data_IF_134025089143
#
_entry.id   IF_134025089143
#
_cell.length_a   1.000
_cell.length_b   1.000
_cell.length_c   1.000
_cell.angle_alpha   90.00
_cell.angle_beta   90.00
_cell.angle_gamma   90.00
#
_symmetry.space_group_name_H-M   'P 1'
#
loop_
_entity.id
_entity.type
_entity.pdbx_description
1 polymer ?
#
# COMPACT_ATOMS: atom_id res chain seq x y z
N UNK A 1 61.51 -38.33 -60.81
CA UNK A 1 60.29 -37.67 -61.74
C UNK A 1 60.01 -36.54 -61.10
N UNK A 2 60.27 -35.48 -62.07
CA UNK A 2 60.25 -33.76 -61.87
C UNK A 2 59.09 -33.72 -62.50
N UNK A 3 57.75 -33.11 -61.90
CA UNK A 3 56.88 -32.55 -62.32
C UNK A 3 56.34 -31.10 -62.72
N UNK A 4 56.71 -30.52 -63.38
CA UNK A 4 57.36 -29.06 -64.37
C UNK A 4 55.93 -28.31 -63.69
N UNK A 5 55.74 -26.58 -62.55
CA UNK A 5 54.71 -26.56 -62.22
C UNK A 5 55.15 -25.12 -63.32
N UNK A 6 54.15 -25.15 -64.35
CA UNK A 6 54.31 -24.51 -65.21
C UNK A 6 52.90 -22.88 -64.54
N UNK A 7 53.80 -21.99 -64.65
CA UNK A 7 53.18 -20.35 -63.92
C UNK A 7 52.60 -19.95 -65.03
N UNK A 8 51.25 -19.46 -64.94
CA UNK A 8 50.32 -18.90 -65.89
C UNK A 8 50.81 -17.42 -66.29
N UNK A 9 50.17 -17.29 -67.37
CA UNK A 9 50.95 -15.90 -67.93
C UNK A 9 50.23 -14.42 -67.42
N UNK A 10 50.42 -13.33 -66.79
CA UNK A 10 49.57 -12.28 -66.88
C UNK A 10 49.05 -11.04 -67.45
N UNK A 11 48.83 -11.58 -68.86
CA UNK A 11 48.78 -10.85 -69.79
C UNK A 11 47.56 -11.42 -70.88
N UNK A 12 46.52 -12.23 -70.49
CA UNK A 12 45.04 -12.51 -71.06
C UNK A 12 43.65 -11.76 -70.73
N UNK A 13 43.42 -10.55 -71.73
CA UNK A 13 42.47 -10.20 -71.64
C UNK A 13 41.41 -10.96 -72.07
N UNK A 14 40.28 -11.01 -70.97
CA UNK A 14 39.07 -11.94 -71.38
C UNK A 14 38.45 -11.12 -72.63
N UNK A 15 37.90 -12.23 -73.48
CA UNK A 15 36.59 -11.10 -74.64
C UNK A 15 35.49 -11.62 -74.03
N UNK A 16 34.65 -10.20 -74.09
CA UNK A 16 32.92 -10.31 -73.90
C UNK A 16 32.72 -9.55 -72.54
N UNK A 17 32.68 -7.85 -72.32
CA UNK A 17 31.96 -7.40 -71.62
C UNK A 17 30.97 -6.75 -72.74
N UNK A 18 29.43 -7.63 -72.49
CA UNK A 18 28.41 -7.02 -72.85
C UNK A 18 27.81 -6.34 -71.41
N UNK A 19 27.69 -5.12 -72.05
CA UNK A 19 26.99 -4.33 -72.00
C UNK A 19 25.95 -3.96 -70.93
N UNK A 20 26.63 -4.46 -69.32
CA UNK A 20 25.25 -4.62 -68.64
C UNK A 20 24.12 -3.45 -68.94
N UNK A 21 22.80 -3.41 -68.99
CA UNK A 21 21.93 -2.20 -69.24
C UNK A 21 21.67 -1.29 -67.49
N UNK A 22 21.48 0.05 -67.79
CA UNK A 22 21.05 0.66 -66.68
C UNK A 22 20.22 -0.08 -66.11
N UNK A 23 20.18 -0.26 -64.81
CA UNK A 23 19.52 -0.83 -63.87
C UNK A 23 18.17 0.67 -63.41
N UNK A 24 16.93 -0.09 -63.76
CA UNK A 24 16.01 1.21 -63.32
C UNK A 24 15.77 1.11 -61.96
N UNK A 25 16.20 1.77 -61.03
CA UNK A 25 15.46 1.95 -59.87
C UNK A 25 16.44 2.23 -58.93
N UNK A 26 17.35 3.14 -58.68
CA UNK A 26 17.82 4.30 -57.54
C UNK A 26 16.10 5.12 -57.26
N UNK A 27 15.42 4.52 -56.62
CA UNK A 27 14.80 5.12 -56.11
C UNK A 27 15.00 6.37 -54.90
N UNK A 28 14.75 7.17 -55.39
CA UNK A 28 14.76 8.56 -54.09
C UNK A 28 15.08 7.96 -52.90
N UNK A 29 16.05 8.36 -51.88
CA UNK A 29 15.83 8.26 -50.67
C UNK A 29 14.36 8.38 -50.35
N UNK A 30 13.56 7.62 -50.23
CA UNK A 30 12.23 7.84 -49.32
C UNK A 30 12.50 8.57 -48.18
N UNK A 31 12.13 10.03 -48.48
CA UNK A 31 12.58 11.05 -47.20
C UNK A 31 11.64 10.13 -46.32
N UNK A 32 12.48 9.40 -45.33
CA UNK A 32 12.52 9.00 -43.75
C UNK A 32 11.79 10.25 -43.37
N UNK A 33 10.20 10.62 -43.29
CA UNK A 33 9.78 11.10 -42.54
C UNK A 33 10.35 11.48 -41.22
N UNK A 34 10.75 12.69 -40.62
CA UNK A 34 11.36 12.34 -39.09
C UNK A 34 10.44 12.65 -38.59
N UNK A 35 9.99 11.37 -37.93
CA UNK A 35 9.28 10.80 -36.55
C UNK A 35 9.03 11.63 -35.95
N UNK A 36 7.64 13.08 -35.59
CA UNK A 36 7.97 14.14 -34.90
C UNK A 36 8.43 13.52 -33.69
N UNK A 37 8.95 14.61 -32.74
CA UNK A 37 9.36 14.13 -31.24
C UNK A 37 8.80 13.36 -30.43
N UNK A 38 7.53 13.56 -30.57
CA UNK A 38 6.12 13.13 -30.10
C UNK A 38 5.42 11.99 -30.74
N UNK A 39 6.17 11.43 -31.61
CA UNK A 39 5.82 10.09 -32.32
C UNK A 39 6.68 8.93 -31.01
N UNK A 40 8.00 9.03 -31.07
CA UNK A 40 8.91 7.94 -30.16
C UNK A 40 8.49 7.94 -28.84
N UNK A 41 7.72 9.57 -27.87
CA UNK A 41 7.48 9.30 -26.93
C UNK A 41 6.23 8.43 -26.57
N UNK A 42 5.19 8.58 -27.60
CA UNK A 42 3.91 7.97 -27.78
C UNK A 42 3.79 6.54 -28.20
N UNK A 43 5.06 6.16 -28.87
CA UNK A 43 5.00 4.62 -29.07
C UNK A 43 5.66 3.73 -27.97
N UNK A 44 6.66 4.32 -27.12
CA UNK A 44 6.98 4.07 -26.10
C UNK A 44 6.02 3.99 -24.92
N UNK A 45 5.31 4.82 -24.81
CA UNK A 45 4.22 4.97 -23.35
C UNK A 45 2.95 3.89 -24.05
N UNK A 46 2.89 3.79 -25.32
CA UNK A 46 1.54 2.46 -25.85
C UNK A 46 2.27 1.43 -25.48
N UNK A 47 4.00 0.88 -25.89
CA UNK A 47 4.74 -0.34 -25.83
C UNK A 47 4.50 -0.54 -24.15
N UNK A 48 4.58 0.12 -22.89
CA UNK A 48 4.98 0.02 -21.68
C UNK A 48 3.14 -0.06 -21.28
N UNK A 49 2.35 0.23 -22.07
CA UNK A 49 0.95 -0.26 -21.46
C UNK A 49 0.44 -1.47 -22.13
N UNK A 50 0.95 -1.62 -23.23
CA UNK A 50 0.74 -3.22 -23.44
C UNK A 50 1.55 -3.82 -22.83
N UNK A 51 2.97 -3.86 -22.22
CA UNK A 51 3.72 -4.75 -21.42
C UNK A 51 2.81 -5.19 -19.89
N UNK A 52 2.50 -4.48 -19.82
CA UNK A 52 1.72 -4.21 -18.80
C UNK A 52 0.28 -5.34 -18.88
N UNK A 53 -0.24 -4.86 -19.96
CA UNK A 53 -1.28 -5.84 -20.11
C UNK A 53 -1.15 -7.39 -20.31
N UNK A 54 0.48 -7.53 -20.79
CA UNK A 54 0.90 -9.22 -21.27
C UNK A 54 1.33 -9.75 -20.11
N UNK A 55 1.34 -8.71 -18.90
CA UNK A 55 1.90 -9.74 -17.34
C UNK A 55 0.93 -9.79 -16.52
N UNK A 56 -0.15 -10.36 -16.24
CA UNK A 56 -0.84 -10.80 -15.82
C UNK A 56 -0.64 -10.86 -14.38
N UNK A 57 0.36 -11.26 -13.99
CA UNK A 57 1.09 -11.31 -12.13
C UNK A 57 1.31 -9.94 -11.99
N UNK A 58 1.63 -9.24 -12.71
CA UNK A 58 1.61 -7.45 -12.25
C UNK A 58 0.46 -7.07 -11.79
N UNK A 59 -0.81 -7.11 -13.06
CA UNK A 59 -2.11 -6.79 -12.91
C UNK A 59 -2.92 -7.59 -10.91
N UNK A 60 -2.82 -8.75 -11.42
CA UNK A 60 -2.56 -9.08 -9.98
C UNK A 60 -1.92 -8.38 -8.68
N UNK A 61 -0.93 -8.29 -8.52
CA UNK A 61 -0.63 -7.60 -7.45
C UNK A 61 -1.05 -6.37 -7.35
N UNK A 62 -0.73 -5.46 -8.46
CA UNK A 62 -1.34 -4.28 -8.77
C UNK A 62 -2.45 -3.81 -8.06
N UNK A 63 -3.43 -4.42 -8.90
CA UNK A 63 -5.03 -4.31 -8.39
C UNK A 63 -5.51 -5.60 -7.62
N UNK A 64 -5.08 -6.69 -7.87
CA UNK A 64 -6.20 -7.91 -7.44
C UNK A 64 -5.92 -7.63 -5.68
N UNK A 65 -4.72 -7.98 -5.72
CA UNK A 65 -4.86 -7.89 -3.85
C UNK A 65 -4.94 -7.13 -3.24
N UNK A 66 -4.40 -5.78 -3.48
CA UNK A 66 -5.39 -4.32 -2.41
C UNK A 66 -6.86 -4.50 -2.68
N UNK A 67 -7.51 -5.16 -3.81
CA UNK A 67 -9.15 -4.93 -3.64
C UNK A 67 -9.06 -6.72 -2.47
N UNK A 68 -8.47 -7.51 -3.03
CA UNK A 68 -9.15 -8.67 -2.09
C UNK A 68 -8.65 -8.86 -0.25
N UNK A 69 -7.22 -7.37 0.03
CA UNK A 69 -6.60 -7.26 1.06
C UNK A 69 -8.23 -6.12 1.98
N UNK A 70 -8.44 -5.29 1.07
CA UNK A 70 -9.54 -4.47 1.26
C UNK A 70 -11.29 -5.29 1.46
N UNK A 71 -11.34 -6.03 0.91
CA UNK A 71 -12.69 -6.76 1.29
C UNK A 71 -12.14 -8.13 2.20
N UNK A 72 -10.93 -8.52 2.36
CA UNK A 72 -10.91 -9.54 3.69
C UNK A 72 -10.88 -8.56 4.84
N UNK A 73 -10.14 -7.82 4.56
CA UNK A 73 -9.85 -6.63 5.93
C UNK A 73 -11.82 -6.19 6.30
N UNK A 74 -12.41 -5.74 5.09
CA UNK A 74 -13.50 -4.97 5.48
C UNK A 74 -14.76 -5.73 5.81
N UNK A 75 -14.93 -6.68 5.35
CA UNK A 75 -15.25 -7.96 5.58
C UNK A 75 -15.54 -8.14 7.18
N UNK A 76 -14.15 -8.74 7.75
CA UNK A 76 -13.73 -9.10 8.98
C UNK A 76 -13.62 -7.77 10.23
N UNK A 77 -13.93 -6.40 9.84
CA UNK A 77 -14.06 -5.25 10.53
C UNK A 77 -15.15 -4.84 10.39
N UNK A 78 -16.71 -5.46 9.68
CA UNK A 78 -17.14 -4.90 8.81
C UNK A 78 -18.38 -4.67 9.93
N UNK A 79 -18.41 -5.53 10.71
CA UNK A 79 -19.09 -6.21 11.82
C UNK A 79 -18.87 -6.42 12.80
N UNK A 80 -17.97 -5.91 13.79
CA UNK A 80 -17.97 -6.24 15.10
C UNK A 80 -18.91 -5.39 15.51
N UNK A 81 -19.87 -6.23 16.33
CA UNK A 81 -20.98 -5.88 17.39
C UNK A 81 -19.66 -5.25 18.48
N UNK A 82 -20.11 -4.14 19.18
CA UNK A 82 -19.29 -4.23 20.09
C UNK A 82 -18.64 -5.49 20.81
N UNK A 83 -17.58 -6.16 20.92
CA UNK A 83 -17.13 -7.23 21.24
C UNK A 83 -17.65 -7.90 22.62
N UNK A 84 -18.34 -8.51 22.86
CA UNK A 84 -19.08 -9.01 24.39
C UNK A 84 -17.66 -9.04 24.81
N UNK A 85 -17.67 -8.15 26.19
CA UNK A 85 -15.80 -8.43 26.85
C UNK A 85 -16.19 -9.68 27.72
N UNK A 86 -15.34 -11.01 26.95
CA UNK A 86 -15.19 -11.81 27.68
C UNK A 86 -15.60 -11.85 29.10
N UNK A 87 -15.92 -12.43 30.04
CA UNK A 87 -15.69 -12.71 31.43
C UNK A 87 -16.18 -13.82 32.13
N UNK A 88 -14.89 -14.77 32.74
CA UNK A 88 -15.14 -15.82 33.72
C UNK A 88 -15.94 -15.82 34.88
N UNK A 89 -16.79 -16.25 35.35
CA UNK A 89 -17.14 -16.08 36.42
C UNK A 89 -16.48 -17.59 37.15
N UNK A 90 -15.73 -17.86 38.14
CA UNK A 90 -16.10 -18.38 39.05
C UNK A 90 -16.77 -19.70 39.39
N UNK A 91 -16.56 -20.98 39.16
CA UNK A 91 -17.85 -21.63 39.51
C UNK A 91 -17.82 -21.97 41.39
N UNK A 92 -19.02 -21.55 41.58
CA UNK A 92 -19.64 -21.63 42.91
C UNK A 92 -20.95 -21.59 43.48
N UNK A 93 -21.16 -21.80 44.76
CA UNK A 93 -22.55 -21.54 45.23
C UNK A 93 -23.28 -20.02 44.95
N UNK A 94 -22.16 -19.12 44.50
CA UNK A 94 -23.62 -18.21 43.90
C UNK A 94 -22.62 -17.82 42.46
N UNK A 95 -22.64 -18.28 41.75
CA UNK A 95 -22.08 -18.21 40.23
C UNK A 95 -23.26 -17.84 39.41
N UNK A 96 -24.32 -18.46 39.33
CA UNK A 96 -25.48 -18.27 38.74
C UNK A 96 -26.07 -16.76 39.50
N UNK A 97 -25.95 -16.89 40.34
CA UNK A 97 -26.66 -15.39 40.73
C UNK A 97 -25.68 -14.04 40.29
N UNK A 98 -24.26 -14.12 40.06
CA UNK A 98 -23.09 -13.30 39.69
C UNK A 98 -23.07 -13.26 38.12
N UNK A 99 -24.26 -14.51 37.65
CA UNK A 99 -24.49 -14.77 36.14
C UNK A 99 -25.30 -13.75 35.57
N UNK A 100 -26.18 -13.84 36.88
CA UNK A 100 -27.70 -12.96 36.18
C UNK A 100 -27.42 -12.04 36.23
N UNK A 101 -26.43 -11.17 37.86
CA UNK A 101 -26.29 -10.18 37.33
C UNK A 101 -25.54 -9.44 36.95
N UNK A 102 -24.53 -9.87 36.35
CA UNK A 102 -23.84 -9.40 34.88
C UNK A 102 -24.28 -9.66 33.47
N UNK A 103 -26.12 -9.55 33.50
CA UNK A 103 -26.51 -9.80 32.23
C UNK A 103 -27.36 -11.08 31.76
N UNK A 104 -26.82 -12.23 32.20
CA UNK A 104 -26.97 -13.84 32.03
C UNK A 104 -25.72 -14.08 31.18
N UNK A 105 -26.16 -15.32 30.70
CA UNK A 105 -25.14 -16.11 29.82
C UNK A 105 -25.93 -16.28 28.68
N UNK A 106 -25.38 -15.42 27.65
CA UNK A 106 -26.42 -15.53 25.96
C UNK A 106 -27.23 -14.51 25.70
N UNK A 107 -26.83 -13.65 26.28
CA UNK A 107 -28.10 -11.90 26.16
C UNK A 107 -26.76 -11.56 24.97
N UNK A 108 -27.51 -11.33 23.85
CA UNK A 108 -26.75 -10.38 22.70
C UNK A 108 -26.57 -8.83 22.68
N UNK A 109 -27.80 -8.55 23.36
CA UNK A 109 -27.39 -7.08 24.36
C UNK A 109 -26.86 -6.92 25.42
N UNK A 110 -26.26 -7.59 25.96
CA UNK A 110 -25.24 -7.66 27.26
C UNK A 110 -23.72 -6.91 26.90
N UNK A 111 -23.65 -6.09 27.21
CA UNK A 111 -21.53 -6.02 26.85
C UNK A 111 -20.88 -6.94 27.09
N UNK A 112 -21.39 -7.96 28.26
CA UNK A 112 -20.74 -9.02 28.71
C UNK A 112 -20.85 -10.43 28.03
N UNK A 113 -20.05 -11.05 27.38
CA UNK A 113 -20.26 -12.39 27.69
C UNK A 113 -19.80 -13.43 28.63
N UNK A 114 -20.53 -13.89 29.69
CA UNK A 114 -20.23 -14.42 30.62
C UNK A 114 -19.97 -15.78 30.86
N UNK A 115 -19.00 -16.48 31.40
CA UNK A 115 -19.49 -18.19 31.14
C UNK A 115 -18.70 -18.69 32.65
N UNK A 116 -19.59 -19.34 33.06
CA UNK A 116 -18.86 -20.04 34.48
C UNK A 116 -17.82 -21.08 34.28
N UNK A 117 -16.81 -21.35 34.92
CA UNK A 117 -15.40 -21.98 34.72
C UNK A 117 -15.03 -22.08 36.17
N UNK A 118 -14.19 -23.31 36.21
CA UNK A 118 -13.65 -23.58 37.41
C UNK A 118 -12.51 -22.78 37.58
N UNK A 119 -12.10 -21.95 38.78
CA UNK A 119 -11.38 -21.30 39.05
C UNK A 119 -9.66 -21.36 38.63
N UNK A 120 -9.19 -22.68 38.36
CA UNK A 120 -7.87 -23.03 37.62
C UNK A 120 -7.88 -23.03 36.19
N UNK A 121 -8.96 -23.21 35.52
CA UNK A 121 -8.81 -23.19 34.45
C UNK A 121 -9.55 -21.56 33.91
N UNK A 122 -10.04 -21.03 34.52
CA UNK A 122 -10.67 -19.35 34.52
C UNK A 122 -9.51 -18.86 34.31
N UNK A 123 -8.10 -19.18 35.32
CA UNK A 123 -6.93 -18.62 35.98
C UNK A 123 -6.27 -18.88 34.52
N UNK A 124 -6.05 -20.09 34.19
CA UNK A 124 -5.19 -20.16 32.98
C UNK A 124 -6.01 -20.07 31.86
N UNK A 125 -6.93 -19.98 31.30
CA UNK A 125 -7.83 -19.01 30.39
C UNK A 125 -7.41 -17.55 30.40
N UNK A 126 -7.67 -16.65 31.70
CA UNK A 126 -7.02 -15.70 31.23
C UNK A 126 -5.56 -15.19 31.23
N UNK A 127 -4.84 -15.97 31.46
CA UNK A 127 -3.52 -15.98 31.39
C UNK A 127 -3.18 -16.50 29.72
N UNK A 128 -3.97 -16.55 29.15
CA UNK A 128 -3.58 -17.49 27.29
C UNK A 128 -4.92 -16.02 27.14
N UNK A 129 -5.64 -14.90 27.29
CA UNK A 129 -6.21 -13.92 26.75
C UNK A 129 -7.47 -14.49 26.14
N UNK A 130 -7.96 -15.34 26.55
CA UNK A 130 -9.12 -16.16 26.88
C UNK A 130 -10.45 -15.09 27.03
N UNK A 131 -10.36 -14.91 27.98
CA UNK A 131 -11.24 -13.71 29.33
C UNK A 131 -10.28 -12.76 29.61
N UNK A 132 -11.22 -11.47 29.60
CA UNK A 132 -10.66 -10.30 29.58
C UNK A 132 -10.30 -10.01 31.10
N UNK A 133 -11.44 -10.37 32.31
CA UNK A 133 -11.67 -10.33 33.64
C UNK A 133 -11.96 -11.76 33.87
N UNK A 134 -11.89 -12.32 35.53
CA UNK A 134 -11.76 -13.37 35.66
C UNK A 134 -12.97 -12.65 36.79
N UNK A 135 -13.97 -13.01 37.59
CA UNK A 135 -15.31 -12.38 38.56
C UNK A 135 -15.44 -13.71 39.59
N UNK A 136 -15.14 -13.75 41.12
CA UNK A 136 -15.06 -14.22 41.89
C UNK A 136 -15.81 -13.82 43.35
N UNK A 137 -17.08 -14.44 43.47
CA UNK A 137 -17.83 -13.71 44.48
C UNK A 137 -17.19 -14.92 45.88
N UNK A 138 -16.93 -14.29 46.50
CA UNK A 138 -16.55 -14.90 48.00
C UNK A 138 -17.55 -15.41 48.99
N UNK A 139 -17.46 -15.86 49.77
CA UNK A 139 -18.59 -16.35 50.65
C UNK A 139 -19.40 -15.55 51.71
N UNK A 140 -17.92 -14.80 51.63
CA UNK A 140 -18.73 -12.92 53.10
C UNK A 140 -19.10 -11.66 51.68
N UNK A 141 -19.46 -12.53 50.38
CA UNK A 141 -20.48 -11.65 49.34
C UNK A 141 -19.47 -10.58 48.71
N UNK A 142 -18.45 -11.04 48.99
CA UNK A 142 -17.29 -9.85 48.57
C UNK A 142 -16.53 -10.60 46.81
N UNK A 143 -17.02 -9.17 46.20
CA UNK A 143 -16.55 -9.70 44.91
C UNK A 143 -14.97 -9.43 44.22
N UNK A 144 -14.51 -10.10 44.17
CA UNK A 144 -12.71 -10.19 43.71
C UNK A 144 -12.77 -10.37 42.30
N UNK A 145 -12.27 -9.53 41.47
CA UNK A 145 -11.78 -9.28 39.88
C UNK A 145 -9.97 -9.52 40.09
N UNK A 146 -9.73 -10.78 38.86
CA UNK A 146 -8.84 -10.67 38.52
C UNK A 146 -8.25 -10.31 36.85
N UNK A 147 -7.34 -9.32 36.98
CA UNK A 147 -7.63 -8.40 35.81
C UNK A 147 -5.71 -8.22 36.01
N UNK A 148 -5.81 -7.51 34.39
CA UNK A 148 -4.03 -7.15 34.16
C UNK A 148 -4.42 -5.80 33.63
N UNK A 149 -3.51 -5.19 34.81
CA UNK A 149 -3.75 -3.49 34.70
C UNK A 149 -2.47 -3.51 33.26
N UNK A 150 -1.29 -4.08 32.88
CA UNK A 150 -1.36 -3.90 32.04
C UNK A 150 -1.76 -3.97 30.20
N UNK A 151 -2.62 -4.46 30.10
CA UNK A 151 -3.77 -4.73 29.29
C UNK A 151 -4.83 -4.04 28.88
N UNK A 152 -5.03 -2.99 28.45
CA UNK A 152 -6.34 -2.17 28.13
C UNK A 152 -7.27 -2.32 28.41
N UNK A 153 -7.73 -3.46 27.58
CA UNK A 153 -8.78 -4.46 27.30
C UNK A 153 -9.05 -5.39 28.82
N UNK A 154 -8.08 -5.80 29.59
CA UNK A 154 -8.60 -5.90 30.65
C UNK A 154 -9.15 -4.86 31.85
N UNK A 155 -8.52 -4.30 31.89
CA UNK A 155 -9.10 -2.79 32.98
C UNK A 155 -10.35 -2.38 32.34
N UNK A 156 -10.21 -2.28 30.97
CA UNK A 156 -11.54 -1.77 30.40
C UNK A 156 -12.96 -3.44 31.53
N UNK A 157 -12.67 -4.00 30.63
CA UNK A 157 -13.53 -5.33 31.36
C UNK A 157 -13.57 -5.24 32.98
N UNK A 158 -13.02 -5.07 33.68
CA UNK A 158 -13.27 -4.52 35.21
C UNK A 158 -13.70 -3.91 35.27
N UNK A 159 -13.59 -2.81 34.81
CA UNK A 159 -14.45 -1.65 35.02
C UNK A 159 -15.67 -1.54 34.53
N UNK A 160 -16.01 -2.12 33.86
CA UNK A 160 -17.42 -2.67 32.97
C UNK A 160 -18.22 -3.85 33.78
N UNK A 161 -17.58 -4.53 34.19
CA UNK A 161 -17.98 -5.77 35.08
C UNK A 161 -18.31 -5.13 36.70
N UNK A 162 -17.58 -4.22 36.49
CA UNK A 162 -17.87 -3.33 38.11
C UNK A 162 -19.14 -2.69 38.02
N UNK A 163 -19.49 -1.76 37.38
CA UNK A 163 -20.44 -1.19 36.86
C UNK A 163 -21.64 -1.99 36.88
N UNK A 164 -21.68 -2.89 35.86
CA UNK A 164 -22.88 -3.78 35.72
C UNK A 164 -23.07 -4.43 37.25
N UNK A 165 -22.28 -4.85 38.01
CA UNK A 165 -22.67 -5.26 39.25
C UNK A 165 -23.27 -4.22 40.05
N UNK A 166 -22.68 -3.63 40.05
CA UNK A 166 -23.38 -2.12 40.46
C UNK A 166 -24.66 -1.74 40.32
N UNK A 167 -24.87 -1.43 39.22
CA UNK A 167 -26.47 -1.33 38.81
C UNK A 167 -27.06 -2.82 38.77
N UNK A 168 -27.08 -3.62 39.36
CA UNK A 168 -27.88 -4.67 39.73
C UNK A 168 -28.16 -5.01 40.86
N UNK A 169 -27.41 -4.32 41.13
CA UNK A 169 -27.68 -4.28 43.05
C UNK A 169 -28.52 -3.07 43.24
N UNK A 170 -28.89 -2.40 42.70
CA UNK A 170 -29.58 -0.67 42.72
C UNK A 170 -29.25 0.46 43.13
N UNK A 171 -27.93 0.74 41.71
CA UNK A 171 -27.25 2.10 42.05
C UNK A 171 -28.04 2.63 41.31
N UNK A 172 -28.28 4.22 41.93
CA UNK A 172 -29.18 4.94 41.20
C UNK A 172 -28.08 5.94 40.54
N UNK A 173 -27.95 5.75 39.35
CA UNK A 173 -27.43 7.09 38.45
C UNK A 173 -28.14 8.38 38.87
N UNK A 174 -27.24 8.99 39.53
CA UNK A 174 -27.91 11.10 39.72
C UNK A 174 -27.62 11.90 38.54
N UNK A 175 -27.67 10.86 37.23
CA UNK A 175 -27.12 11.94 36.38
C UNK A 175 -27.75 11.36 35.69
N UNK A 176 -28.43 12.02 34.14
CA UNK A 176 -29.55 11.59 32.76
C UNK A 176 -27.99 12.01 32.07
N UNK A 177 -27.67 10.45 31.58
CA UNK A 177 -27.01 10.04 30.58
C UNK A 177 -27.99 10.13 29.35
N UNK A 178 -27.97 11.04 28.47
CA UNK A 178 -28.39 10.07 27.06
C UNK A 178 -27.26 10.02 26.04
N UNK A 179 -27.10 8.78 25.92
CA UNK A 179 -26.29 8.08 24.54
C UNK A 179 -26.71 8.30 23.41
N UNK A 180 -26.03 9.90 22.95
CA UNK A 180 -26.23 10.01 21.19
C UNK A 180 -24.81 8.75 20.81
N UNK A 181 -25.52 8.07 19.68
CA UNK A 181 -24.34 7.55 18.81
C UNK A 181 -24.49 7.87 17.90
N UNK A 182 -22.85 8.75 17.40
CA UNK A 182 -22.78 9.85 16.56
C UNK A 182 -21.79 8.88 15.54
N UNK A 183 -22.30 8.16 14.56
CA UNK A 183 -21.65 7.52 13.43
C UNK A 183 -21.06 8.31 13.07
N UNK A 184 -19.92 9.29 12.64
CA UNK A 184 -19.70 10.30 11.94
C UNK A 184 -19.10 9.82 10.29
N UNK A 185 -19.36 10.04 9.21
CA UNK A 185 -18.41 9.57 7.92
C UNK A 185 -17.00 9.76 8.51
N UNK A 186 -16.41 8.36 8.52
CA UNK A 186 -15.51 8.01 8.26
C UNK A 186 -14.54 7.17 9.12
N UNK A 187 -15.70 7.05 10.25
CA UNK A 187 -14.96 6.22 11.54
C UNK A 187 -15.34 5.24 11.66
N UNK A 188 -15.66 4.52 10.56
CA UNK A 188 -15.58 3.17 10.25
C UNK A 188 -13.83 2.47 9.89
N UNK A 189 -13.61 1.08 10.25
CA UNK A 189 -12.00 0.95 10.06
C UNK A 189 -12.06 1.07 8.52
N UNK A 190 -13.16 0.58 7.67
CA UNK A 190 -12.77 0.70 6.21
C UNK A 190 -12.25 1.90 5.75
N UNK A 191 -13.42 2.90 6.09
CA UNK A 191 -13.41 4.13 6.16
C UNK A 191 -11.69 4.91 6.09
N UNK A 192 -10.71 3.93 7.09
CA UNK A 192 -9.40 4.58 7.39
C UNK A 192 -8.82 3.85 6.30
N UNK A 193 -8.64 2.51 6.32
CA UNK A 193 -8.31 1.27 5.53
C UNK A 193 -8.21 1.62 4.07
N UNK A 194 -8.94 2.10 3.45
CA UNK A 194 -9.08 2.12 2.00
C UNK A 194 -8.29 2.94 1.28
N UNK A 195 -8.35 4.87 2.24
CA UNK A 195 -7.33 5.21 1.77
C UNK A 195 -5.85 4.94 1.78
N UNK A 196 -5.99 4.40 3.21
CA UNK A 196 -4.08 3.73 3.09
C UNK A 196 -3.84 2.38 2.16
N UNK A 197 -4.50 1.66 1.81
CA UNK A 197 -4.38 1.19 0.85
C UNK A 197 -3.81 1.47 -0.60
N UNK A 198 -4.79 2.75 -0.80
CA UNK A 198 -4.48 3.47 -2.36
C UNK A 198 -2.70 4.07 -1.87
N UNK A 199 -2.58 4.36 -0.85
CA UNK A 199 -1.14 4.99 -0.61
C UNK A 199 0.20 3.84 -0.47
N UNK A 200 -0.55 2.82 -0.33
CA UNK A 200 0.27 1.80 0.17
C UNK A 200 0.58 1.56 -1.91
N UNK A 201 -0.13 1.14 -2.52
CA UNK A 201 -0.61 0.36 -3.72
C UNK A 201 0.33 1.33 -4.49
N UNK A 202 0.12 2.97 -4.21
CA UNK A 202 0.84 4.06 -5.08
C UNK A 202 2.44 4.14 -4.69
N UNK A 203 2.96 3.83 -3.71
CA UNK A 203 4.36 3.24 -3.07
C UNK A 203 4.68 1.94 -3.68
N UNK A 204 3.84 1.42 -3.85
CA UNK A 204 4.26 -0.29 -4.22
C UNK A 204 4.24 0.18 -6.25
N UNK A 205 3.74 0.55 -6.65
CA UNK A 205 3.80 0.82 -7.95
C UNK A 205 5.02 1.64 -8.36
N UNK A 206 5.03 2.63 -7.59
CA UNK A 206 6.44 3.78 -7.81
C UNK A 206 7.28 2.80 -7.65
N UNK A 207 7.65 2.53 -6.80
CA UNK A 207 9.17 1.50 -5.94
C UNK A 207 9.36 0.92 -7.02
N UNK A 208 8.34 -0.56 -7.01
CA UNK A 208 8.67 -1.77 -7.72
C UNK A 208 8.61 -1.23 -9.10
N UNK A 209 7.42 -0.64 -10.04
CA UNK A 209 7.28 -0.21 -11.03
C UNK A 209 8.43 0.39 -11.78
N UNK A 210 9.27 1.56 -11.12
CA UNK A 210 9.98 2.16 -11.75
C UNK A 210 11.52 1.18 -11.69
N UNK A 211 11.79 1.24 -10.14
CA UNK A 211 13.11 0.66 -9.47
C UNK A 211 13.42 -0.95 -10.47
N UNK A 212 12.59 -1.67 -9.99
CA UNK A 212 12.83 -2.81 -10.69
C UNK A 212 12.57 -3.01 -12.52
N UNK A 213 11.73 -2.31 -13.40
CA UNK A 213 11.72 -2.30 -14.36
C UNK A 213 13.48 -1.36 -14.82
N UNK A 214 13.19 -0.87 -14.24
CA UNK A 214 15.21 -0.58 -14.61
C UNK A 214 16.25 -1.19 -14.66
N UNK A 215 16.55 -1.95 -13.47
CA UNK A 215 17.57 -2.80 -13.21
C UNK A 215 17.10 -3.86 -14.26
N UNK A 216 16.07 -4.66 -14.50
CA UNK A 216 15.65 -5.67 -15.52
C UNK A 216 15.79 -5.24 -17.00
N UNK A 217 15.80 -3.94 -17.66
CA UNK A 217 16.17 -3.35 -18.97
C UNK A 217 17.47 -3.44 -18.57
N UNK A 218 18.44 -2.96 -17.59
CA UNK A 218 19.53 -3.07 -17.33
C UNK A 218 20.39 -4.76 -17.83
N UNK A 219 19.57 -5.48 -16.97
CA UNK A 219 20.19 -7.07 -17.25
C UNK A 219 20.04 -7.65 -18.28
N UNK A 220 18.53 -7.08 -19.45
CA UNK A 220 18.83 -7.34 -20.87
C UNK A 220 19.44 -6.54 -21.75
N UNK A 221 20.12 -5.85 -20.95
CA UNK A 221 20.74 -4.64 -21.72
C UNK A 221 20.26 -3.68 -23.37
N UNK A 222 19.07 -3.50 -22.50
CA UNK A 222 18.04 -2.90 -23.18
C UNK A 222 18.30 -1.41 -23.59
N UNK A 223 19.07 -0.76 -21.88
CA UNK A 223 19.46 0.89 -21.87
C UNK A 223 20.30 0.41 -22.60
N UNK A 224 21.05 -0.10 -23.07
CA UNK A 224 22.45 0.03 -24.19
C UNK A 224 21.43 0.39 -25.97
N UNK A 225 20.81 -0.59 -26.33
CA UNK A 225 20.06 -0.25 -27.02
C UNK A 225 19.37 0.95 -27.17
N UNK A 226 19.26 1.35 -26.40
CA UNK A 226 17.95 2.76 -26.03
C UNK A 226 19.34 4.25 -26.46
N UNK A 227 20.29 3.77 -25.59
CA UNK A 227 21.50 4.72 -26.00
C UNK A 227 21.39 4.83 -27.53
N UNK A 228 21.92 3.61 -28.04
CA UNK A 228 22.29 3.54 -29.52
C UNK A 228 21.25 4.33 -30.43
N UNK A 229 20.03 4.10 -29.77
CA UNK A 229 19.19 4.72 -30.95
C UNK A 229 19.31 6.52 -30.98
N UNK A 230 18.34 7.30 -31.82
CA UNK A 230 18.33 8.63 -31.93
C UNK A 230 17.45 9.13 -31.06
N UNK A 231 17.49 8.83 -29.76
CA UNK A 231 16.22 8.99 -28.68
C UNK A 231 16.47 9.87 -27.73
N UNK A 232 16.25 10.62 -26.83
CA UNK A 232 16.62 11.55 -25.81
C UNK A 232 16.56 10.74 -24.87
N UNK A 233 17.39 10.74 -23.61
CA UNK A 233 17.10 10.54 -22.25
C UNK A 233 15.80 10.29 -21.73
N UNK A 234 15.86 11.83 -21.90
CA UNK A 234 14.48 12.33 -21.59
C UNK A 234 13.22 11.79 -22.14
N UNK A 235 13.12 11.21 -22.82
CA UNK A 235 11.93 11.42 -24.09
C UNK A 235 11.52 9.85 -22.93
N UNK A 236 12.39 8.67 -22.97
CA UNK A 236 12.34 7.41 -22.30
C UNK A 236 12.20 7.88 -20.94
N UNK A 237 12.29 8.25 -19.88
CA UNK A 237 11.98 8.76 -18.89
C UNK A 237 10.83 9.07 -18.38
N UNK A 238 10.65 10.16 -19.48
CA UNK A 238 9.10 10.65 -19.67
C UNK A 238 7.85 9.60 -20.00
N UNK A 239 8.45 8.70 -20.69
CA UNK A 239 7.22 7.74 -21.24
C UNK A 239 7.29 6.37 -19.89
N UNK A 240 8.26 6.70 -19.01
CA UNK A 240 8.28 5.29 -18.01
C UNK A 240 7.37 6.15 -17.08
N UNK A 241 7.58 7.61 -16.85
CA UNK A 241 6.71 8.71 -15.13
C UNK A 241 5.25 8.45 -16.19
N UNK A 242 5.18 9.01 -17.56
CA UNK A 242 4.06 8.89 -17.99
C UNK A 242 2.88 7.35 -17.35
N UNK A 243 3.76 6.68 -18.32
CA UNK A 243 3.26 5.09 -17.95
C UNK A 243 2.35 5.41 -16.24
N UNK A 244 3.54 5.49 -15.43
CA UNK A 244 2.75 5.05 -14.19
C UNK A 244 2.03 6.01 -13.45
N UNK A 245 1.94 7.61 -14.10
CA UNK A 245 0.25 8.46 -13.64
C UNK A 245 -0.70 7.50 -14.57
N UNK A 246 -0.42 7.24 -15.84
CA UNK A 246 -1.82 6.30 -16.00
C UNK A 246 -1.95 5.38 -15.57
N UNK A 247 -1.20 4.42 -14.78
CA UNK A 247 -1.40 3.46 -13.89
C UNK A 247 -2.25 3.82 -12.51
N UNK A 248 -1.28 5.47 -12.03
CA UNK A 248 -2.12 5.89 -10.89
C UNK A 248 -3.39 5.74 -10.83
N UNK A 249 -3.69 6.28 -11.97
CA UNK A 249 -5.28 7.01 -12.36
C UNK A 249 -6.34 5.42 -12.23
N UNK A 250 -5.96 4.49 -12.83
CA UNK A 250 -6.47 3.37 -12.87
C UNK A 250 -6.43 2.93 -11.16
N UNK A 251 -5.33 2.45 -10.36
CA UNK A 251 -5.48 2.04 -8.99
C UNK A 251 -6.13 2.95 -8.31
N UNK A 252 -6.09 4.65 -8.66
CA UNK A 252 -6.89 4.86 -7.46
C UNK A 252 -8.92 4.86 -7.70
N UNK A 253 -8.48 5.31 -8.91
CA UNK A 253 -10.04 5.07 -9.31
C UNK A 253 -10.45 3.58 -9.07
N UNK A 254 -9.92 2.42 -9.22
CA UNK A 254 -10.62 1.11 -8.94
C UNK A 254 -10.72 1.29 -7.61
N UNK A 255 -9.69 1.14 -6.54
CA UNK A 255 -10.08 1.44 -4.92
C UNK A 255 -10.96 2.10 -4.61
N UNK A 256 -11.01 3.00 -5.15
CA UNK A 256 -12.16 4.30 -4.75
C UNK A 256 -13.74 3.30 -5.12
N UNK A 257 -13.33 3.57 -6.35
CA UNK A 257 -14.97 2.91 -6.97
C UNK A 257 -15.54 1.85 -5.87
N UNK A 258 -14.34 0.86 -5.54
CA UNK A 258 -14.66 -0.01 -4.70
C UNK A 258 -14.89 -0.09 -3.56
N UNK A 259 -14.55 1.42 -2.79
CA UNK A 259 -14.61 1.40 -0.94
C UNK A 259 -15.99 2.20 -1.17
N UNK A 260 -16.38 2.98 -2.52
CA UNK A 260 -17.93 3.67 -3.04
C UNK A 260 -18.80 2.49 -3.36
N UNK A 261 -18.63 1.70 -4.12
CA UNK A 261 -19.88 0.62 -4.37
C UNK A 261 -19.78 -0.68 -3.22
N UNK A 262 -18.66 -1.11 -2.80
CA UNK A 262 -18.71 -2.13 -1.70
C UNK A 262 -19.40 -1.79 -0.31
N UNK A 263 -18.67 -0.94 0.12
CA UNK A 263 -18.62 -0.48 1.31
C UNK A 263 -19.61 0.77 1.71
N UNK A 264 -20.02 1.97 0.40
CA UNK A 264 -20.84 2.67 0.69
C UNK A 264 -19.81 3.96 1.42
N UNK A 265 -18.33 3.46 0.97
CA UNK A 265 -18.00 5.01 1.64
C UNK A 265 -17.88 6.21 1.47
N UNK A 266 -18.26 7.04 1.82
CA UNK A 266 -18.15 8.46 1.27
C UNK A 266 -16.90 9.80 0.83
N UNK A 267 -16.90 9.70 -0.23
CA UNK A 267 -15.98 10.68 -0.58
C UNK A 267 -16.45 12.29 -0.37
N UNK A 268 -15.88 12.78 0.34
CA UNK A 268 -15.97 14.71 0.60
C UNK A 268 -15.43 15.51 -0.41
N UNK A 269 -14.01 14.91 -0.99
CA UNK A 269 -13.32 15.95 -1.50
C UNK A 269 -13.63 15.18 -3.07
N UNK A 270 -12.71 16.56 -3.86
CA UNK A 270 -12.71 16.81 -5.03
C UNK A 270 -11.55 15.92 -5.77
N UNK A 271 -12.18 14.88 -6.69
CA UNK A 271 -11.43 13.97 -7.80
C UNK A 271 -10.24 14.27 -8.41
N UNK A 272 -9.93 15.77 -8.67
CA UNK A 272 -8.87 16.44 -9.16
C UNK A 272 -7.82 16.91 -7.91
N UNK A 273 -8.38 17.38 -6.46
CA UNK A 273 -7.44 17.15 -5.86
C UNK A 273 -6.80 15.77 -5.19
N UNK A 274 -7.34 14.49 -5.78
CA UNK A 274 -6.97 13.40 -5.33
C UNK A 274 -6.02 13.10 -6.34
N UNK A 275 -6.13 12.97 -7.82
CA UNK A 275 -5.61 13.48 -9.07
C UNK A 275 -4.43 13.77 -8.65
N UNK A 276 -4.02 15.03 -7.84
CA UNK A 276 -3.19 15.94 -8.22
C UNK A 276 -2.46 15.29 -6.68
N UNK A 277 -2.82 15.08 -5.71
CA UNK A 277 -2.27 14.37 -4.76
C UNK A 277 -1.46 12.83 -5.00
N UNK A 278 -1.88 11.86 -6.02
CA UNK A 278 -1.53 10.58 -6.49
C UNK A 278 -0.73 11.27 -7.14
N UNK A 279 -0.75 12.21 -7.91
CA UNK A 279 0.32 12.14 -9.14
C UNK A 279 1.86 12.77 -8.58
N UNK A 280 1.75 13.87 -7.38
CA UNK A 280 2.68 14.10 -6.44
C UNK A 280 3.58 12.53 -6.17
N UNK A 281 2.41 12.14 -5.40
CA UNK A 281 3.35 10.77 -4.78
C UNK A 281 3.72 9.52 -5.99
N UNK A 282 3.04 9.64 -6.87
CA UNK A 282 3.62 8.56 -8.26
C UNK A 282 5.13 9.43 -8.61
N UNK A 283 5.15 10.58 -8.81
CA UNK A 283 6.58 11.19 -8.69
C UNK A 283 7.78 11.20 -7.87
N UNK A 284 7.16 11.01 -6.37
CA UNK A 284 8.36 11.34 -5.38
C UNK A 284 8.16 9.45 -5.06
N UNK A 285 7.26 8.35 -4.90
CA UNK A 285 7.90 7.34 -5.13
C UNK A 285 8.69 6.77 -6.30
N UNK A 286 8.14 7.21 -7.41
CA UNK A 286 8.98 6.66 -9.03
C UNK A 286 10.88 7.45 -8.46
N UNK A 287 11.11 8.30 -8.14
CA UNK A 287 11.95 8.69 -7.70
C UNK A 287 12.55 8.13 -6.82
N UNK A 288 12.69 7.78 -5.30
CA UNK A 288 12.92 6.50 -4.28
C UNK A 288 12.94 5.56 -5.04
N UNK A 289 12.32 4.51 -6.09
CA UNK A 289 12.13 4.03 -6.81
C UNK A 289 13.61 3.74 -7.62
N UNK A 290 13.57 4.76 -8.28
CA UNK A 290 14.79 5.14 -9.29
C UNK A 290 16.00 5.08 -8.05
N UNK A 291 16.12 5.50 -7.59
CA UNK A 291 17.26 5.77 -6.13
C UNK A 291 17.75 4.51 -5.52
N UNK A 292 16.88 3.83 -5.16
CA UNK A 292 17.29 2.37 -4.63
C UNK A 292 17.76 1.40 -5.96
N UNK A 293 17.14 1.77 -7.21
CA UNK A 293 17.47 0.83 -8.48
C UNK A 293 18.78 1.84 -9.16
N UNK A 294 19.52 2.46 -8.75
CA UNK A 294 20.40 3.46 -9.81
C UNK A 294 22.01 2.85 -9.91
N UNK A 295 22.05 1.76 -9.29
CA UNK A 295 23.06 1.17 -8.68
C UNK A 295 23.13 -0.22 -8.60
N UNK A 296 21.77 -0.99 -8.81
CA UNK A 296 21.25 -1.94 -8.56
C UNK A 296 21.70 -3.01 -9.85
N UNK A 297 22.60 -3.86 -9.74
CA UNK A 297 23.25 -4.90 -11.18
C UNK A 297 22.32 -5.95 -11.15
N UNK A 298 21.94 -6.39 -9.96
CA UNK A 298 21.24 -7.57 -9.99
C UNK A 298 20.10 -7.22 -10.00
N UNK A 299 18.94 -8.01 -10.28
CA UNK A 299 17.12 -7.62 -9.20
C UNK A 299 17.33 -8.31 -8.22
N UNK A 300 17.64 -9.18 -7.34
CA UNK A 300 17.85 -9.08 -5.93
C UNK A 300 18.08 -8.45 -5.28
N UNK A 301 19.19 -7.45 -5.70
CA UNK A 301 20.15 -6.53 -5.16
C UNK A 301 18.98 -5.32 -5.07
N UNK A 302 18.66 -5.16 -6.15
CA UNK A 302 17.24 -3.85 -6.31
C UNK A 302 16.52 -4.11 -5.11
N UNK A 303 16.26 -6.12 -5.46
CA UNK A 303 14.58 -5.89 -4.60
C UNK A 303 14.76 -5.73 -3.37
N UNK A 304 16.15 -6.41 -2.20
CA UNK A 304 16.50 -5.77 -1.00
C UNK A 304 16.64 -4.49 -0.63
N UNK A 305 16.80 -3.53 -1.85
CA UNK A 305 16.86 -2.25 -1.32
C UNK A 305 15.37 -1.53 -0.85
N UNK A 306 14.48 -1.90 -2.14
CA UNK A 306 13.06 -1.80 -2.50
C UNK A 306 12.47 -2.13 -1.19
N UNK A 307 12.86 -3.00 -0.99
CA UNK A 307 12.02 -4.34 1.04
C UNK A 307 12.66 -3.32 1.64
N UNK A 308 13.98 -2.88 2.41
CA UNK A 308 14.40 -2.22 3.29
C UNK A 308 13.56 -0.75 2.86
N UNK A 309 13.75 -0.11 2.33
CA UNK A 309 12.95 1.03 2.26
C UNK A 309 11.30 1.04 2.34
N UNK A 310 10.73 0.05 1.93
CA UNK A 310 9.33 0.10 1.77
C UNK A 310 8.61 -0.95 3.05
N UNK A 311 9.36 -1.61 3.74
CA UNK A 311 8.91 -2.42 5.08
C UNK A 311 8.87 -1.78 5.94
N UNK A 312 9.82 -0.51 6.44
CA UNK A 312 9.39 0.26 8.13
C UNK A 312 8.31 1.34 7.08
N UNK A 313 7.92 1.44 6.04
CA UNK A 313 6.82 2.86 5.78
C UNK A 313 5.46 1.99 6.06
N UNK A 314 5.20 0.44 5.24
CA UNK A 314 4.61 -0.27 5.61
C UNK A 314 3.90 -0.39 7.37
N UNK A 315 4.76 -0.49 7.83
CA UNK A 315 4.36 -0.42 9.63
C UNK A 315 4.65 0.65 10.06
N UNK A 316 5.26 1.77 10.19
CA UNK A 316 4.89 3.28 10.30
C UNK A 316 4.06 4.06 10.05
N UNK A 317 3.81 3.31 9.15
CA UNK A 317 2.94 5.24 7.96
C UNK A 317 1.67 4.54 8.22
N UNK A 318 0.96 4.29 9.02
CA UNK A 318 -0.57 4.40 9.06
C UNK A 318 -1.24 3.76 8.40
N UNK A 319 -0.92 2.60 7.46
CA UNK A 319 -1.87 1.90 6.13
C UNK A 319 -2.37 1.32 6.89
N UNK A 320 -2.60 0.45 8.35
CA UNK A 320 -3.82 -0.56 8.92
C UNK A 320 -4.19 -0.01 9.59
N UNK A 321 -3.38 0.43 10.86
CA UNK A 321 -3.36 1.36 11.99
C UNK A 321 -2.65 2.80 12.70
N UNK A 322 -3.71 3.87 12.92
CA UNK A 322 -2.80 4.75 13.12
C UNK A 322 -2.04 4.82 13.66
N UNK A 323 -0.85 5.92 13.49
CA UNK A 323 0.59 5.57 14.05
C UNK A 323 0.32 6.61 15.27
N UNK A 324 -1.13 6.84 15.46
CA UNK A 324 -1.00 7.68 17.30
C UNK A 324 -0.60 6.78 18.17
N UNK A 325 -1.05 5.51 18.22
CA UNK A 325 -0.80 4.12 18.82
C UNK A 325 0.55 3.98 19.60
N UNK A 326 1.74 4.57 18.22
CA UNK A 326 3.13 4.55 18.93
C UNK A 326 3.83 5.68 19.48
N UNK A 327 5.04 5.23 20.01
CA UNK A 327 5.44 6.24 21.74
C UNK A 327 5.29 7.69 20.91
N UNK A 328 5.18 8.90 21.74
CA UNK A 328 5.17 10.17 21.07
C UNK A 328 6.43 10.77 20.98
N UNK A 329 7.50 9.52 20.75
CA UNK A 329 8.88 10.25 20.35
C UNK A 329 9.52 9.96 19.00
N UNK A 330 8.61 8.83 18.80
CA UNK A 330 8.46 7.95 17.16
C UNK A 330 7.92 9.05 16.53
N UNK A 331 6.38 9.37 16.76
CA UNK A 331 5.40 9.95 15.84
C UNK A 331 6.20 11.29 14.85
N UNK A 332 7.35 11.80 15.69
CA UNK A 332 7.87 13.10 14.36
C UNK A 332 8.61 12.14 13.21
N UNK A 333 9.19 11.24 13.20
CA UNK A 333 10.11 10.54 12.72
C UNK A 333 9.14 9.82 11.81
N UNK A 334 7.72 9.37 12.07
CA UNK A 334 7.06 8.76 11.17
C UNK A 334 6.26 9.67 10.85
N UNK A 335 5.85 10.78 10.82
CA UNK A 335 4.95 12.61 10.02
C UNK A 335 5.80 12.55 9.04
N UNK A 336 7.81 12.42 8.93
CA UNK A 336 8.69 12.83 8.31
C UNK A 336 8.72 11.78 6.84
N UNK A 337 8.18 10.76 7.60
CA UNK A 337 7.76 9.69 5.82
C UNK A 337 7.11 9.99 4.90
N UNK A 338 7.43 9.88 3.50
CA UNK A 338 6.68 10.09 2.47
C UNK A 338 5.19 9.20 2.29
N UNK A 339 5.42 8.26 2.67
CA UNK A 339 4.21 7.32 2.56
C UNK A 339 3.27 7.72 3.99
N UNK A 340 3.48 8.66 5.29
CA UNK A 340 2.35 9.12 6.17
C UNK A 340 2.09 10.14 5.86
N UNK A 341 2.84 10.75 4.98
CA UNK A 341 2.14 12.17 4.52
C UNK A 341 1.09 12.74 3.18
N UNK A 342 1.56 10.93 2.52
CA UNK A 342 0.49 10.69 1.73
C UNK A 342 -0.75 10.06 1.87
N UNK A 343 -0.87 9.11 3.14
CA UNK A 343 -1.69 8.62 3.57
C UNK A 343 -2.38 9.39 4.49
N UNK A 344 -1.75 10.42 4.96
CA UNK A 344 -2.78 11.71 5.96
C UNK A 344 -3.68 12.68 4.69
N UNK A 345 -2.72 12.62 3.61
CA UNK A 345 -2.78 14.21 2.83
C UNK A 345 -4.68 13.13 1.80
N UNK A 346 -4.51 12.26 1.30
CA UNK A 346 -5.42 10.98 0.85
C UNK A 346 -7.13 11.04 2.06
N UNK A 347 -6.76 10.70 3.30
CA UNK A 347 -7.82 10.61 4.40
C UNK A 347 -8.48 11.87 4.00
N UNK A 348 -7.46 13.11 4.51
CA UNK A 348 -8.18 14.47 4.57
C UNK A 348 -8.98 14.77 3.78
N UNK A 349 -8.59 14.64 2.12
CA UNK A 349 -9.05 14.76 1.09
C UNK A 349 -10.12 14.13 0.94
N UNK A 350 -10.10 13.23 1.06
CA UNK A 350 -11.65 11.82 0.73
C UNK A 350 -12.63 11.97 2.09
N UNK A 351 -12.30 11.85 3.41
CA UNK A 351 -12.84 12.11 4.21
C UNK A 351 -13.66 13.27 4.71
N UNK A 352 -12.28 14.18 4.84
CA UNK A 352 -13.03 15.50 5.72
C UNK A 352 -13.13 16.90 4.25
N UNK A 353 -12.93 16.22 3.03
CA UNK A 353 -13.14 17.20 1.58
C UNK A 353 -11.82 18.07 1.46
N UNK A 354 -10.63 18.16 2.49
CA UNK A 354 -10.16 18.68 2.39
C UNK A 354 -9.53 19.22 1.63
N UNK A 355 -9.13 21.06 1.09
CA UNK A 355 -8.58 21.26 -0.22
C UNK A 355 -7.31 21.01 -0.24
N UNK A 356 -6.26 21.21 -1.90
CA UNK A 356 -5.09 21.37 -1.88
C UNK A 356 -4.50 22.13 -0.80
N UNK A 357 -4.82 23.34 -0.81
CA UNK A 357 -4.20 24.19 -0.64
C UNK A 357 -3.56 23.97 1.62
N UNK A 358 -4.26 23.48 1.94
CA UNK A 358 -4.52 22.79 3.45
C UNK A 358 -3.78 21.43 3.32
N UNK A 359 -3.48 20.78 2.46
CA UNK A 359 -2.32 19.54 2.52
C UNK A 359 -0.79 20.46 2.05
N UNK A 360 -0.64 21.51 2.36
CA UNK A 360 0.70 22.25 1.58
C UNK A 360 2.01 21.63 2.36
N UNK A 361 2.10 21.35 3.72
CA UNK A 361 2.91 20.97 4.28
C UNK A 361 3.13 19.32 3.67
N UNK A 362 2.41 18.45 3.89
CA UNK A 362 2.31 16.67 3.62
C UNK A 362 2.97 16.76 2.11
N UNK A 363 2.42 17.56 1.23
CA UNK A 363 2.58 17.83 -0.35
C UNK A 363 4.16 18.07 -0.13
N UNK A 364 5.06 18.76 0.64
CA UNK A 364 6.41 19.23 0.25
C UNK A 364 7.25 18.51 1.20
N UNK A 365 6.53 17.90 1.89
CA UNK A 365 7.16 16.63 2.57
C UNK A 365 6.91 15.07 1.53
N UNK A 366 6.47 15.06 0.80
CA UNK A 366 6.36 14.12 -0.74
C UNK A 366 7.06 15.08 -1.74
N UNK A 367 7.54 16.03 -1.72
CA UNK A 367 8.44 16.98 -2.91
C UNK A 367 9.09 16.67 -2.46
N UNK A 368 9.65 17.19 -1.51
CA UNK A 368 11.19 17.47 -0.89
C UNK A 368 12.03 15.41 -0.83
N UNK A 369 10.81 14.56 -0.84
CA UNK A 369 11.61 12.98 -0.67
C UNK A 369 11.42 12.83 -2.39
N UNK A 370 10.39 13.09 -3.33
CA UNK A 370 10.78 12.84 -4.39
C UNK A 370 12.28 14.15 -5.34
N UNK A 371 12.43 15.19 -4.64
CA UNK A 371 12.97 15.75 -5.69
C UNK A 371 14.44 15.30 -5.10
N UNK A 372 14.68 14.87 -3.70
CA UNK A 372 16.07 14.70 -3.19
C UNK A 372 16.49 13.42 -4.34
N UNK A 373 15.48 12.68 -3.58
CA UNK A 373 15.66 10.95 -4.04
C UNK A 373 16.15 10.99 -6.14
N UNK A 374 15.45 12.05 -6.65
CA UNK A 374 15.20 12.23 -8.09
C UNK A 374 16.67 12.51 -8.42
N UNK A 375 17.28 13.91 -7.73
CA UNK A 375 18.24 14.49 -8.03
C UNK A 375 19.74 13.71 -7.39
N UNK A 376 19.60 12.18 -6.34
CA UNK A 376 20.87 11.81 -6.24
C UNK A 376 20.85 10.91 -6.97
N UNK A 377 19.34 10.19 -7.68
CA UNK A 377 20.06 9.34 -8.70
C UNK A 377 20.20 9.74 -9.49
N UNK A 378 20.11 10.69 -10.32
CA UNK A 378 20.58 11.62 -11.49
C UNK A 378 22.18 10.76 -11.14
N UNK A 379 22.93 11.96 -9.86
CA UNK A 379 24.04 12.28 -9.88
C UNK A 379 24.78 10.60 -9.59
N UNK A 380 24.17 9.64 -9.26
CA UNK A 380 24.76 8.21 -9.21
C UNK A 380 24.15 7.09 -10.25
N UNK A 381 23.74 7.57 -11.06
CA UNK A 381 23.04 6.95 -12.10
C UNK A 381 24.24 6.36 -12.94
N UNK A 382 24.43 5.17 -13.56
CA UNK A 382 25.15 4.52 -14.45
C UNK A 382 24.60 3.87 -15.19
N UNK A 383 24.36 4.51 -16.55
CA UNK A 383 24.04 4.28 -18.19
C UNK A 383 24.69 2.53 -18.61
N UNK A 384 25.65 2.57 -17.89
CA UNK A 384 26.35 1.09 -18.39
C UNK A 384 25.89 -0.19 -17.74
#
# INVERSE_FOLDING_TARGET
MATEITTPNPHATPPGATSLGTRPGQGSPEKVRAAGRWSAYRHLLWVRLLELKREPEIIFWVFGFPLLLSLGLGIAFRNKPADQVPVAVVAGPHADETVAQLGGSGDKRSPLRVVVVEREAALKAFHFGKFDVVVEQKPDGTYWFYYDPARPESEHARVLADDTLEASVGRADKLQVVNSASSAPGSRYIDFLIPGLIGMSLMNSGMWGVGFSLVDMRQRKLLKRFVATPMRRSDFLLAVMSSRLVLMVIEVGLLLAFGMLVFHMPVAGSFITLALVGSIAAIAFGGLGLLAACRAQKVESASGLINLVMMPMWIFSGVFFSYEHFPAMAQPFIKALPLTALNDALRAVILEGASLPSQSLRLLILALWGGVSFLLALKWFRWT
#
